data_IF_451664742650
#
_entry.id   IF_451664742650
#
_cell.length_a   1.000
_cell.length_b   1.000
_cell.length_c   1.000
_cell.angle_alpha   90.00
_cell.angle_beta   90.00
_cell.angle_gamma   90.00
#
_symmetry.space_group_name_H-M   'P 1'
#
loop_
_entity.id
_entity.type
_entity.pdbx_description
1 polymer ?
#
# COMPACT_ATOMS: atom_id res chain seq x y z
N UNK A 1 16.39 -17.71 -12.50
CA UNK A 1 16.01 -18.57 -10.95
C UNK A 1 14.66 -17.35 -10.23
N UNK A 2 13.81 -18.31 -9.48
CA UNK A 2 12.75 -17.54 -8.96
C UNK A 2 13.03 -17.22 -7.40
N UNK A 3 12.06 -15.72 -6.84
CA UNK A 3 12.80 -15.61 -5.74
C UNK A 3 12.86 -16.69 -4.63
N UNK A 4 13.38 -16.50 -3.29
CA UNK A 4 13.61 -17.60 -2.51
C UNK A 4 11.87 -17.25 -1.59
N UNK A 5 11.69 -18.16 -1.24
CA UNK A 5 10.08 -18.07 -0.42
C UNK A 5 10.56 -18.46 0.75
N UNK A 6 9.95 -18.01 2.01
CA UNK A 6 10.28 -18.20 3.77
C UNK A 6 9.29 -18.58 3.76
N UNK A 7 8.65 -19.51 3.88
CA UNK A 7 7.75 -19.67 4.69
C UNK A 7 7.44 -20.03 5.93
N UNK A 8 6.41 -19.16 6.33
CA UNK A 8 6.49 -19.07 8.24
C UNK A 8 5.98 -20.11 8.84
N UNK A 9 6.74 -21.08 9.82
CA UNK A 9 5.97 -21.88 10.79
C UNK A 9 5.00 -21.35 11.95
N UNK A 10 4.93 -20.27 11.78
CA UNK A 10 3.99 -19.43 13.20
C UNK A 10 4.24 -17.81 12.94
N UNK A 11 3.92 -16.95 13.89
CA UNK A 11 3.65 -15.76 13.68
C UNK A 11 5.01 -15.35 14.38
N UNK A 12 6.08 -14.57 13.49
CA UNK A 12 7.05 -13.47 13.74
C UNK A 12 6.77 -13.02 14.87
N UNK A 13 8.08 -12.82 16.41
CA UNK A 13 7.89 -12.17 17.34
C UNK A 13 7.70 -10.06 16.76
N UNK A 14 7.01 -10.22 17.81
CA UNK A 14 6.81 -8.53 17.53
C UNK A 14 8.21 -7.74 17.64
N UNK A 15 8.38 -6.65 16.51
CA UNK A 15 9.24 -5.68 16.53
C UNK A 15 9.59 -4.63 17.67
N UNK A 16 10.26 -5.16 18.57
CA UNK A 16 10.20 -4.27 19.94
C UNK A 16 11.17 -2.96 20.30
N UNK A 17 12.30 -2.82 19.17
CA UNK A 17 13.36 -2.22 18.53
C UNK A 17 13.92 -1.90 17.77
N UNK A 18 14.90 -0.66 16.79
CA UNK A 18 14.88 -0.89 15.54
C UNK A 18 15.40 -1.88 15.43
N UNK A 19 14.79 -1.81 13.67
CA UNK A 19 15.24 -3.17 12.66
C UNK A 19 15.21 -2.55 10.98
N UNK A 20 16.05 -2.83 10.97
CA UNK A 20 16.52 -2.22 9.29
C UNK A 20 16.64 -4.01 8.56
N UNK A 21 15.31 -3.89 7.37
CA UNK A 21 15.51 -5.36 6.64
C UNK A 21 16.13 -4.74 5.42
N UNK A 22 16.78 -5.02 4.55
CA UNK A 22 16.97 -4.66 3.41
C UNK A 22 17.57 -6.36 2.52
N UNK A 23 16.39 -6.32 2.04
CA UNK A 23 16.18 -7.50 0.97
C UNK A 23 16.85 -6.99 -0.39
N UNK A 24 17.01 -5.78 -0.42
CA UNK A 24 18.37 -5.59 -1.62
C UNK A 24 19.67 -6.43 -1.91
N UNK A 25 19.88 -6.25 -0.78
CA UNK A 25 21.51 -6.89 0.25
C UNK A 25 21.65 -8.78 -0.74
N UNK A 26 20.17 -9.15 -1.20
CA UNK A 26 20.39 -11.02 -1.84
C UNK A 26 20.77 -10.50 -2.84
N UNK A 27 21.61 -11.23 -3.35
CA UNK A 27 22.22 -11.55 -4.98
C UNK A 27 21.38 -11.88 -5.78
N UNK A 28 21.01 -10.75 -6.99
CA UNK A 28 19.79 -10.67 -8.07
C UNK A 28 19.18 -9.59 -7.51
N UNK A 29 18.99 -9.40 -6.75
CA UNK A 29 17.87 -8.40 -6.10
C UNK A 29 18.40 -7.53 -6.83
N UNK A 30 17.40 -6.53 -7.76
CA UNK A 30 17.65 -4.88 -8.90
C UNK A 30 16.50 -4.11 -7.89
N UNK A 31 17.35 -2.98 -7.29
CA UNK A 31 16.06 -1.77 -7.60
C UNK A 31 15.61 -1.43 -8.49
N UNK A 32 14.27 -0.58 -8.52
CA UNK A 32 13.53 -0.37 -9.69
C UNK A 32 14.51 1.48 -9.94
N UNK A 33 14.48 1.21 -11.82
CA UNK A 33 14.91 1.81 -12.06
C UNK A 33 14.83 2.47 -13.43
N UNK A 34 13.10 1.91 -13.43
CA UNK A 34 12.08 2.71 -14.32
C UNK A 34 11.17 3.74 -14.20
N UNK A 35 10.78 5.07 -15.13
CA UNK A 35 10.10 5.98 -14.86
C UNK A 35 8.81 5.55 -14.74
N UNK A 36 8.25 4.54 -15.58
CA UNK A 36 7.01 4.05 -15.71
C UNK A 36 7.20 2.13 -15.48
N UNK A 37 6.24 1.83 -15.01
CA UNK A 37 6.01 1.18 -14.52
C UNK A 37 7.20 0.61 -12.95
N UNK A 38 7.28 -0.51 -12.73
CA UNK A 38 8.73 -1.28 -11.33
C UNK A 38 9.31 -2.32 -12.26
N UNK A 39 10.51 -2.20 -12.53
CA UNK A 39 11.31 -3.42 -13.08
C UNK A 39 12.43 -3.99 -12.08
N UNK A 40 12.38 -3.81 -10.85
CA UNK A 40 12.73 -4.13 -9.62
C UNK A 40 12.64 -5.59 -10.21
N UNK A 41 13.87 -6.06 -8.90
CA UNK A 41 13.78 -7.63 -9.03
C UNK A 41 13.91 -7.79 -7.47
N UNK A 42 12.69 -8.49 -6.77
CA UNK A 42 12.85 -8.67 -5.69
C UNK A 42 12.68 -10.05 -5.27
N UNK A 43 13.89 -10.39 -4.35
CA UNK A 43 14.53 -11.84 -4.26
C UNK A 43 14.00 -12.84 -3.12
N UNK A 44 13.33 -11.79 -2.10
CA UNK A 44 12.58 -12.67 -0.94
C UNK A 44 11.08 -12.36 -0.77
N UNK A 45 10.45 -13.50 -0.84
CA UNK A 45 9.08 -13.76 -0.13
C UNK A 45 8.83 -14.36 1.23
N UNK A 46 8.22 -13.61 2.19
CA UNK A 46 7.81 -13.82 3.33
C UNK A 46 6.31 -14.20 3.30
N UNK A 47 6.21 -15.51 3.25
CA UNK A 47 4.78 -16.27 3.20
C UNK A 47 3.57 -16.67 3.96
N UNK A 48 2.91 -15.88 4.78
CA UNK A 48 2.19 -15.92 5.83
C UNK A 48 1.69 -17.66 6.10
N UNK A 49 1.20 -18.41 5.02
CA UNK A 49 0.77 -19.41 4.36
C UNK A 49 -0.34 -19.92 5.69
N UNK A 50 -1.73 -19.72 4.92
CA UNK A 50 -3.32 -19.88 5.25
C UNK A 50 -3.34 -20.57 6.14
N UNK A 51 -2.63 -21.37 6.53
CA UNK A 51 -2.63 -22.87 7.83
C UNK A 51 -2.21 -22.40 8.93
N UNK A 52 -1.49 -21.61 8.94
CA UNK A 52 -0.53 -21.15 10.42
C UNK A 52 -1.51 -19.77 11.05
N UNK A 53 -2.26 -19.56 10.55
CA UNK A 53 -3.16 -18.18 11.46
C UNK A 53 -2.17 -17.25 11.46
N UNK A 54 -1.63 -16.78 10.66
CA UNK A 54 -0.58 -15.24 11.04
C UNK A 54 -1.21 -14.33 10.35
N UNK A 55 -1.62 -13.88 11.31
CA UNK A 55 -2.26 -12.09 10.80
C UNK A 55 -1.91 -11.16 10.21
N UNK A 56 -0.41 -11.49 10.59
CA UNK A 56 0.67 -10.06 9.68
C UNK A 56 2.46 -10.69 9.85
N UNK A 57 2.98 -10.42 8.52
CA UNK A 57 4.65 -10.80 8.63
C UNK A 57 4.99 -10.02 9.99
N UNK A 58 4.96 -8.62 9.87
CA UNK A 58 5.73 -7.56 10.73
C UNK A 58 4.23 -6.85 11.82
N UNK A 59 4.67 -6.89 12.91
CA UNK A 59 4.19 -6.23 13.78
C UNK A 59 5.02 -5.42 14.79
N UNK A 60 4.58 -3.66 14.59
CA UNK A 60 5.29 -2.86 15.87
C UNK A 60 4.25 -2.47 16.92
N UNK A 61 3.99 -3.58 18.04
CA UNK A 61 2.98 -3.26 18.87
C UNK A 61 2.91 -1.91 19.47
N UNK A 62 1.67 -1.67 20.28
CA UNK A 62 1.46 -0.02 20.68
C UNK A 62 2.73 -0.44 22.31
N UNK A 63 2.86 0.75 22.36
CA UNK A 63 3.93 0.67 23.88
C UNK A 63 4.94 0.75 23.62
N UNK A 64 5.55 0.63 22.01
CA UNK A 64 7.08 1.05 21.43
C UNK A 64 7.01 2.13 21.61
N UNK A 65 8.69 2.60 22.18
CA UNK A 65 8.91 4.14 22.61
C UNK A 65 8.60 4.87 21.15
N UNK A 66 8.64 5.92 21.30
CA UNK A 66 8.92 7.04 20.24
C UNK A 66 10.74 6.93 19.86
N UNK A 67 11.24 6.90 18.56
CA UNK A 67 12.29 6.92 18.09
C UNK A 67 12.44 5.90 17.66
N UNK A 68 11.77 4.27 18.27
CA UNK A 68 11.69 3.19 17.34
C UNK A 68 11.55 3.17 15.58
N UNK A 69 12.25 2.82 15.12
CA UNK A 69 11.91 3.01 13.70
C UNK A 69 12.12 1.72 12.91
N UNK A 70 11.54 1.36 11.77
CA UNK A 70 11.34 -0.34 11.28
C UNK A 70 11.84 0.13 9.77
N UNK A 71 12.93 -0.36 9.12
CA UNK A 71 13.05 -0.16 7.72
C UNK A 71 12.62 -1.27 7.35
N UNK A 72 11.98 -1.48 5.71
CA UNK A 72 11.72 -2.38 4.98
C UNK A 72 11.93 -2.13 3.34
N UNK A 73 13.14 -2.49 2.94
CA UNK A 73 13.68 -2.72 1.72
C UNK A 73 13.33 -3.78 0.94
N UNK A 74 12.75 -3.84 -0.07
CA UNK A 74 13.01 -4.87 -1.03
C UNK A 74 12.45 -6.32 -1.03
N UNK A 75 11.15 -6.52 -0.31
CA UNK A 75 10.71 -7.45 0.25
C UNK A 75 9.64 -7.92 -0.39
N UNK A 76 8.85 -9.06 -0.60
CA UNK A 76 7.41 -9.50 -1.08
C UNK A 76 6.49 -10.22 -0.24
N UNK A 77 5.55 -9.92 0.25
CA UNK A 77 4.64 -10.34 1.16
C UNK A 77 3.51 -11.01 0.38
N UNK A 78 3.17 -11.96 1.15
CA UNK A 78 2.32 -13.07 0.32
C UNK A 78 1.82 -13.43 1.35
N UNK A 79 0.04 -13.74 1.30
CA UNK A 79 -0.86 -14.63 1.97
C UNK A 79 -0.95 -14.14 4.13
N UNK A 80 -1.31 -13.47 4.63
CA UNK A 80 -1.51 -12.63 5.61
C UNK A 80 -2.63 -12.43 6.06
N UNK A 81 -3.45 -12.87 6.71
CA UNK A 81 -5.39 -12.63 6.63
C UNK A 81 -5.23 -11.43 7.62
N UNK A 82 -4.81 -10.63 8.64
CA UNK A 82 -4.98 -8.92 8.62
C UNK A 82 -4.03 -8.44 7.45
N UNK A 83 -2.69 -8.38 7.70
CA UNK A 83 -1.71 -6.98 6.99
C UNK A 83 -0.20 -7.92 6.99
N UNK A 84 0.11 -7.28 6.00
CA UNK A 84 1.66 -7.85 5.68
C UNK A 84 2.26 -6.87 6.66
N UNK A 85 2.35 -6.04 6.45
CA UNK A 85 2.83 -5.08 7.76
C UNK A 85 1.92 -4.03 9.04
N UNK A 86 1.86 -4.08 9.84
CA UNK A 86 1.17 -3.28 10.80
C UNK A 86 1.92 -2.23 11.90
N UNK A 87 2.05 -1.26 12.51
CA UNK A 87 2.57 -0.03 12.70
C UNK A 87 1.45 0.66 13.83
N UNK A 88 1.85 -0.07 14.56
CA UNK A 88 1.29 0.44 15.79
C UNK A 88 1.60 1.02 17.46
N UNK A 89 3.02 1.35 17.00
CA UNK A 89 4.34 2.14 17.83
C UNK A 89 5.34 2.43 17.52
N UNK A 90 6.17 3.23 18.05
CA UNK A 90 7.63 3.67 17.22
C UNK A 90 7.02 4.90 16.74
N UNK A 91 8.04 5.18 15.92
CA UNK A 91 7.46 6.69 14.97
C UNK A 91 8.66 6.45 13.68
N UNK A 92 8.35 7.15 12.36
CA UNK A 92 9.51 7.28 11.37
C UNK A 92 9.90 5.88 10.78
N UNK A 93 8.69 5.13 10.83
CA UNK A 93 8.72 3.65 10.01
C UNK A 93 8.91 3.89 8.29
N UNK A 94 9.73 3.07 7.99
CA UNK A 94 9.68 3.52 5.94
C UNK A 94 9.57 1.90 5.67
N UNK A 95 8.91 1.61 4.39
CA UNK A 95 8.50 0.65 3.80
C UNK A 95 8.77 1.18 2.18
N UNK A 96 9.90 0.70 1.37
CA UNK A 96 10.19 1.50 0.10
C UNK A 96 10.64 -0.11 -0.71
N UNK A 97 10.49 0.27 -1.91
CA UNK A 97 10.56 -0.85 -3.00
C UNK A 97 10.20 -1.95 -2.79
N UNK A 98 8.73 -2.51 -1.80
CA UNK A 98 8.84 -3.41 -1.59
C UNK A 98 7.50 -3.96 -2.40
N UNK A 99 6.91 -5.62 -2.36
CA UNK A 99 5.99 -6.12 -3.09
C UNK A 99 4.57 -6.87 -2.05
N UNK A 100 3.68 -6.62 -2.25
CA UNK A 100 2.63 -6.72 -1.28
C UNK A 100 1.22 -7.32 -2.54
N UNK A 101 1.22 -8.81 -2.42
CA UNK A 101 0.43 -9.52 -3.13
C UNK A 101 0.58 -9.24 -4.88
N UNK A 102 -0.11 -9.93 -5.89
CA UNK A 102 -0.29 -9.85 -7.35
C UNK A 102 0.79 -10.58 -8.13
N UNK A 103 1.49 -10.28 -8.79
CA UNK A 103 2.44 -11.03 -9.40
C UNK A 103 4.41 -10.64 -9.06
N UNK A 104 5.05 -11.70 -9.18
CA UNK A 104 6.32 -11.26 -9.11
C UNK A 104 7.23 -12.53 -9.84
N UNK A 105 7.33 -11.91 -10.77
CA UNK A 105 7.76 -12.55 -12.01
C UNK A 105 6.59 -14.12 -12.36
N UNK A 106 7.02 -14.96 -12.31
CA UNK A 106 6.46 -16.04 -12.63
C UNK A 106 5.50 -16.60 -11.24
N UNK A 107 6.05 -16.36 -9.90
CA UNK A 107 5.79 -16.23 -8.29
C UNK A 107 4.08 -15.83 -8.15
N UNK A 108 3.20 -15.72 -7.96
CA UNK A 108 1.52 -15.86 -7.50
C UNK A 108 2.14 -15.57 -6.32
N UNK A 109 1.63 -14.30 -5.65
CA UNK A 109 1.77 -14.07 -4.36
C UNK A 109 0.42 -13.82 -3.64
N UNK A 110 -0.17 -14.61 -2.85
CA UNK A 110 -1.38 -14.71 -2.10
C UNK A 110 -1.50 -13.40 -1.71
N UNK A 111 -3.15 -12.78 -1.92
CA UNK A 111 -3.73 -11.73 -1.46
C UNK A 111 -3.37 -11.77 0.30
N UNK A 112 -2.94 -10.44 0.85
CA UNK A 112 -3.21 -9.93 2.31
C UNK A 112 -4.42 -9.17 3.06
N UNK A 113 -4.88 -9.19 3.86
CA UNK A 113 -6.03 -8.50 4.28
C UNK A 113 -5.71 -6.63 3.69
N UNK A 114 -4.91 -5.93 4.45
CA UNK A 114 -4.06 -4.89 4.58
C UNK A 114 -2.48 -5.31 3.61
N UNK A 115 -2.06 -4.48 2.40
CA UNK A 115 -0.57 -4.49 2.32
C UNK A 115 0.24 -3.76 3.89
N UNK A 116 -0.30 -2.18 4.01
CA UNK A 116 0.39 -1.75 5.12
C UNK A 116 -0.76 -1.21 5.98
N UNK A 117 -0.61 -1.39 7.24
CA UNK A 117 -1.55 -0.84 8.15
C UNK A 117 -0.93 0.01 9.17
N UNK A 118 -1.15 1.27 8.66
CA UNK A 118 -1.04 2.53 10.40
C UNK A 118 -1.68 2.81 11.16
N UNK A 119 -1.33 2.09 12.30
CA UNK A 119 -2.81 2.59 13.46
C UNK A 119 -2.37 3.61 14.14
N UNK A 120 -3.24 3.50 15.45
CA UNK A 120 -3.39 4.66 15.91
C UNK A 120 -2.09 5.47 16.51
N UNK A 121 -2.43 6.56 16.96
CA UNK A 121 -0.78 7.44 17.27
C UNK A 121 0.71 7.77 16.78
N UNK A 122 0.56 6.96 15.64
CA UNK A 122 1.53 7.06 14.67
C UNK A 122 2.04 8.39 13.67
N UNK A 123 3.47 8.54 13.91
CA UNK A 123 3.68 9.59 13.36
C UNK A 123 5.16 9.48 12.15
N UNK A 124 5.47 10.21 11.31
CA UNK A 124 6.65 10.16 10.40
C UNK A 124 6.97 8.39 9.85
N UNK A 125 5.71 8.28 9.35
CA UNK A 125 5.65 7.20 8.49
C UNK A 125 5.79 7.16 7.38
N UNK A 126 6.50 6.52 6.47
CA UNK A 126 6.90 6.70 5.18
C UNK A 126 6.36 5.37 4.22
N UNK A 127 6.06 5.31 3.19
CA UNK A 127 5.31 4.39 2.57
C UNK A 127 6.08 4.85 1.03
N UNK A 128 6.88 4.29 0.68
CA UNK A 128 7.61 4.55 -0.86
C UNK A 128 8.62 5.97 -0.74
N UNK A 129 8.95 6.78 -1.40
CA UNK A 129 10.03 7.54 -1.34
C UNK A 129 9.71 8.58 -2.95
N UNK A 130 10.71 9.45 -2.86
CA UNK A 130 10.61 10.66 -3.80
C UNK A 130 11.53 10.02 -5.30
N UNK A 131 12.60 8.62 -4.65
CA UNK A 131 13.13 7.75 -5.98
C UNK A 131 12.30 7.11 -6.58
N UNK A 132 13.20 6.56 -7.72
CA UNK A 132 12.18 5.16 -8.38
C UNK A 132 12.79 4.01 -7.69
N UNK A 133 13.18 4.19 -6.82
CA UNK A 133 14.24 2.50 -6.12
C UNK A 133 12.73 2.19 -5.15
N UNK A 134 12.22 3.41 -4.63
CA UNK A 134 11.57 3.51 -3.21
C UNK A 134 10.22 2.82 -3.15
N UNK A 135 9.95 3.01 -4.70
CA UNK A 135 8.56 2.62 -5.59
C UNK A 135 8.11 0.93 -4.94
N UNK A 136 6.59 0.83 -4.36
CA UNK A 136 6.19 -0.12 -3.68
C UNK A 136 5.01 -0.29 -4.70
N UNK A 137 4.94 -1.54 -4.85
CA UNK A 137 3.40 -2.14 -5.95
C UNK A 137 2.76 -3.00 -4.82
N UNK A 138 1.58 -2.64 -4.58
CA UNK A 138 0.62 -2.78 -4.23
C UNK A 138 -0.73 -4.03 -5.02
N UNK A 139 -0.77 -4.78 -4.63
CA UNK A 139 -1.55 -5.76 -5.56
C UNK A 139 -2.83 -6.63 -4.84
N UNK A 140 -4.01 -7.50 -5.17
CA UNK A 140 -4.93 -7.96 -4.92
C UNK A 140 -4.86 -8.03 -2.94
N UNK A 141 -4.96 -7.04 -2.54
CA UNK A 141 -5.45 -6.85 -1.23
C UNK A 141 -6.80 -6.48 -0.73
N UNK A 142 -7.14 -8.01 0.16
CA UNK A 142 -8.42 -7.95 0.09
C UNK A 142 -9.18 -7.04 0.92
N UNK A 143 -8.92 -6.53 1.83
CA UNK A 143 -9.49 -5.14 2.29
C UNK A 143 -8.67 -3.31 1.82
N UNK A 144 -7.43 -3.25 2.11
CA UNK A 144 -7.15 -2.22 0.87
C UNK A 144 -5.59 -2.55 1.12
N UNK A 145 -4.77 -1.40 0.04
CA UNK A 145 -3.63 -1.85 -0.24
C UNK A 145 -2.26 -0.82 0.92
N UNK A 146 -3.67 0.36 2.06
CA UNK A 146 -2.85 0.83 2.31
C UNK A 146 -3.84 1.14 3.41
N UNK A 147 -3.94 1.47 4.81
CA UNK A 147 -4.30 1.87 5.62
C UNK A 147 -4.27 2.41 6.49
N UNK A 148 -4.44 3.82 7.10
CA UNK A 148 -3.88 4.40 7.64
C UNK A 148 -4.81 5.03 8.63
N UNK A 149 -5.08 4.64 9.29
CA UNK A 149 -6.40 4.75 10.78
C UNK A 149 -6.53 4.50 11.75
N UNK A 150 -6.25 5.31 12.56
CA UNK A 150 -6.32 4.82 14.41
C UNK A 150 -7.80 4.60 14.74
N UNK A 151 -8.30 4.13 16.25
CA UNK A 151 -9.40 4.14 16.13
C UNK A 151 -10.06 5.42 17.88
N UNK A 152 -11.19 5.29 17.35
CA UNK A 152 -11.65 6.45 17.82
C UNK A 152 -11.21 8.24 17.43
N UNK A 153 -11.00 8.83 18.53
CA UNK A 153 -10.38 10.51 17.91
C UNK A 153 -8.84 9.69 17.93
N UNK A 154 -8.38 9.58 18.50
CA UNK A 154 -7.16 9.32 17.99
C UNK A 154 -6.29 8.71 16.67
N UNK A 155 -6.02 9.28 15.73
CA UNK A 155 -5.34 8.89 14.07
C UNK A 155 -4.53 9.40 13.96
N UNK A 156 -3.66 8.50 13.50
CA UNK A 156 -2.33 8.64 12.19
C UNK A 156 -2.24 9.99 12.01
N UNK A 157 -0.81 10.80 12.12
CA UNK A 157 -0.84 12.09 11.46
C UNK A 157 0.62 11.90 11.27
N UNK A 158 0.88 12.82 10.04
CA UNK A 158 2.05 13.20 8.89
C UNK A 158 2.85 12.23 8.30
N UNK A 159 1.58 10.79 8.24
CA UNK A 159 1.98 9.94 7.04
C UNK A 159 2.46 10.17 5.57
N UNK A 160 3.50 10.10 4.98
CA UNK A 160 3.67 10.20 4.03
C UNK A 160 3.50 8.86 2.69
N UNK A 161 2.49 9.11 1.89
CA UNK A 161 2.41 7.69 1.01
C UNK A 161 2.89 8.33 -0.67
N UNK A 162 3.73 7.70 -0.85
CA UNK A 162 4.13 8.59 -2.10
C UNK A 162 4.72 7.68 -2.80
N UNK A 163 4.84 8.17 -4.83
CA UNK A 163 5.15 7.67 -5.85
C UNK A 163 4.71 5.45 -5.44
N UNK A 164 3.77 4.98 -5.25
CA UNK A 164 3.70 3.71 -5.20
C UNK A 164 2.60 3.19 -6.44
N UNK A 165 2.82 2.12 -6.81
CA UNK A 165 1.73 1.52 -7.76
C UNK A 165 0.98 0.90 -6.88
N UNK A 166 -0.52 1.59 -7.30
CA UNK A 166 -1.65 0.84 -6.51
C UNK A 166 -3.08 0.35 -7.37
N UNK A 167 -3.07 -1.38 -7.13
CA UNK A 167 -4.00 -2.13 -7.95
C UNK A 167 -3.61 -2.43 -9.22
N UNK A 168 -2.34 -2.58 -9.95
CA UNK A 168 -1.60 -2.70 -10.60
C UNK A 168 -0.64 -3.82 -11.42
N UNK A 169 -0.41 -4.33 -12.33
CA UNK A 169 0.77 -5.41 -12.64
C UNK A 169 2.11 -4.48 -12.20
N UNK A 170 3.18 -4.86 -11.84
CA UNK A 170 4.19 -3.97 -11.72
C UNK A 170 4.61 -2.91 -13.46
N UNK A 171 4.15 -3.48 -14.35
CA UNK A 171 4.78 -2.90 -15.40
C UNK A 171 3.71 -1.48 -15.95
N UNK A 172 2.82 -1.48 -14.91
CA UNK A 172 1.76 0.06 -14.41
C UNK A 172 1.00 -0.32 -15.99
N UNK A 173 0.36 -1.51 -16.93
CA UNK A 173 -0.47 -1.07 -17.46
C UNK A 173 -1.66 -2.31 -17.43
N UNK A 174 -1.37 -3.16 -16.76
CA UNK A 174 -2.70 -4.23 -16.15
C UNK A 174 -3.01 -4.07 -15.09
N UNK A 175 -4.45 -4.55 -14.83
CA UNK A 175 -5.10 -4.03 -13.62
C UNK A 175 -5.24 -5.95 -12.84
N UNK A 176 -4.16 -5.18 -11.32
CA UNK A 176 -4.56 -6.11 -10.17
C UNK A 176 -4.84 -5.59 -8.85
N UNK A 177 -6.22 -5.44 -8.93
CA UNK A 177 -7.30 -4.37 -8.14
C UNK A 177 -7.01 -4.49 -6.66
N UNK A 178 -6.96 -3.93 -5.71
CA UNK A 178 -6.75 -4.44 -4.51
C UNK A 178 -8.30 -3.78 -4.21
N UNK A 179 -9.18 -4.62 -3.25
CA UNK A 179 -10.67 -4.38 -2.40
C UNK A 179 -10.47 -2.34 -2.74
N UNK A 180 -9.85 -1.89 -2.05
CA UNK A 180 -9.83 -0.54 -1.31
C UNK A 180 -8.13 -0.31 -1.93
N UNK A 181 -8.02 0.92 -2.42
CA UNK A 181 -6.62 1.79 -2.43
C UNK A 181 -5.86 2.01 -1.56
N UNK A 182 -5.90 3.46 -0.78
CA UNK A 182 -5.76 3.77 0.30
C UNK A 182 -6.80 4.41 1.25
N UNK A 183 -6.80 4.15 2.62
CA UNK A 183 -7.73 4.41 3.30
C UNK A 183 -7.23 5.74 4.03
N UNK A 184 -7.56 6.84 4.33
CA UNK A 184 -6.81 7.67 5.11
C UNK A 184 -8.36 8.37 6.08
N UNK A 185 -7.65 8.31 7.63
CA UNK A 185 -8.04 9.18 8.74
C UNK A 185 -7.26 9.91 8.80
N UNK A 186 -7.38 10.94 9.95
CA UNK A 186 -6.40 11.69 11.07
C UNK A 186 -6.03 12.96 10.15
N UNK A 187 -5.01 13.88 10.46
CA UNK A 187 -4.97 14.88 10.09
C UNK A 187 -3.40 14.94 9.74
N UNK A 188 -3.21 15.71 8.35
CA UNK A 188 -1.42 15.95 8.07
C UNK A 188 -0.94 14.95 7.75
N UNK A 189 -1.78 14.18 7.01
CA UNK A 189 -1.18 12.99 6.19
C UNK A 189 -1.31 13.36 4.34
N UNK A 190 0.00 12.72 4.26
CA UNK A 190 0.38 13.47 2.39
C UNK A 190 0.82 12.15 1.54
N UNK A 191 -0.60 11.82 0.39
CA UNK A 191 -0.34 11.57 -0.27
C UNK A 191 -0.18 11.83 -1.82
N UNK A 192 0.80 11.24 -2.51
CA UNK A 192 0.86 12.18 -3.96
C UNK A 192 1.65 11.40 -4.50
N UNK A 193 2.01 11.53 -6.13
CA UNK A 193 2.34 11.17 -7.12
C UNK A 193 2.41 9.17 -6.81
N UNK A 194 1.22 9.02 -6.22
CA UNK A 194 0.48 7.37 -6.55
C UNK A 194 0.21 6.80 -7.61
N UNK A 195 0.11 5.72 -8.53
CA UNK A 195 -0.67 5.62 -9.58
C UNK A 195 -1.27 4.58 -9.71
N UNK A 196 -2.27 4.37 -10.19
CA UNK A 196 -3.45 3.35 -10.59
C UNK A 196 -4.22 2.93 -12.13
N UNK A 197 -4.40 2.30 -12.24
CA UNK A 197 -4.73 1.84 -14.10
C UNK A 197 -6.17 2.46 -13.72
N UNK A 198 -7.24 2.21 -12.69
CA UNK A 198 -8.50 2.59 -12.65
C UNK A 198 -8.58 4.10 -12.13
N UNK A 199 -9.07 4.68 -12.61
CA UNK A 199 -9.27 6.51 -12.17
C UNK A 199 -10.47 6.67 -13.02
N UNK A 200 -11.81 6.43 -12.86
CA UNK A 200 -12.68 7.39 -12.99
C UNK A 200 -12.30 8.61 -11.76
N UNK A 201 -12.77 9.75 -11.47
CA UNK A 201 -12.55 10.57 -11.07
C UNK A 201 -13.67 11.45 -10.62
N UNK A 202 -14.48 11.65 -9.32
CA UNK A 202 -15.07 12.00 -8.94
C UNK A 202 -14.79 12.97 -7.87
N UNK A 203 -14.87 14.23 -7.68
CA UNK A 203 -14.45 15.23 -6.32
C UNK A 203 -14.94 14.82 -5.38
N UNK A 204 -14.36 14.89 -4.20
CA UNK A 204 -15.62 15.30 -2.85
C UNK A 204 -14.44 16.37 -2.21
N UNK A 205 -15.75 17.20 -1.36
CA UNK A 205 -14.78 18.48 -0.94
C UNK A 205 -14.43 18.73 0.66
N UNK A 206 -14.04 17.39 0.82
CA UNK A 206 -13.49 17.69 2.44
C UNK A 206 -12.36 17.14 2.74
N UNK A 207 -11.41 16.78 1.80
CA UNK A 207 -10.03 16.54 1.70
C UNK A 207 -9.05 17.74 1.05
N UNK A 208 -8.21 17.99 1.96
CA UNK A 208 -7.34 18.82 1.33
C UNK A 208 -6.14 18.00 0.66
N UNK A 209 -6.61 17.39 -0.26
CA UNK A 209 -5.77 16.67 -1.30
C UNK A 209 -4.86 17.72 -2.41
N UNK A 210 -3.57 17.95 -1.68
CA UNK A 210 -2.85 18.25 -3.05
C UNK A 210 -2.03 17.50 -4.06
N UNK A 211 -3.58 17.29 -5.29
CA UNK A 211 -2.79 16.75 -5.94
C UNK A 211 -2.91 14.79 -6.00
N UNK A 212 -4.11 13.82 -5.63
CA UNK A 212 -4.37 12.68 -6.38
C UNK A 212 -4.24 11.84 -4.78
N UNK A 213 -4.95 11.79 -4.21
CA UNK A 213 -5.54 10.93 -3.30
C UNK A 213 -6.29 9.95 -3.91
N UNK A 214 -6.31 8.51 -3.76
CA UNK A 214 -7.33 7.75 -4.56
C UNK A 214 -8.60 7.20 -3.53
N UNK A 215 -9.23 7.47 -3.55
CA UNK A 215 -10.29 6.96 -2.75
C UNK A 215 -11.16 5.97 -3.54
N UNK A 216 -11.42 4.42 -2.67
CA UNK A 216 -12.27 3.08 -3.39
C UNK A 216 -12.25 2.93 -5.00
N UNK A 217 -12.06 2.04 -5.01
CA UNK A 217 -11.82 0.99 -6.07
C UNK A 217 -12.86 0.05 -6.28
N UNK A 218 -14.08 0.85 -6.69
CA UNK A 218 -15.09 -0.30 -7.46
C UNK A 218 -15.11 -0.26 -8.80
N UNK A 219 -15.84 -1.49 -9.19
CA UNK A 219 -15.82 -2.32 -10.41
C UNK A 219 -16.47 -1.40 -11.91
N UNK A 220 -15.98 -1.18 -12.78
CA UNK A 220 -16.24 -0.67 -14.01
C UNK A 220 -17.69 -1.44 -14.94
N UNK A 221 -19.35 -1.77 -14.38
CA UNK A 221 -19.89 -1.62 -15.17
C UNK A 221 -20.83 -0.03 -15.32
N UNK A 222 -20.29 0.77 -14.75
CA UNK A 222 -21.43 1.86 -14.96
C UNK A 222 -20.26 3.32 -15.48
N UNK A 223 -18.73 3.04 -16.55
CA UNK A 223 -18.26 3.56 -17.45
C UNK A 223 -18.44 3.70 -18.54
N UNK A 224 -19.57 4.22 -18.84
CA UNK A 224 -19.83 4.09 -19.93
C UNK A 224 -20.97 5.79 -19.68
N UNK A 225 -20.86 6.55 -19.89
CA UNK A 225 -21.75 7.73 -20.95
C UNK A 225 -21.00 9.17 -21.24
N UNK A 226 -20.94 8.87 -22.78
CA UNK A 226 -21.27 9.77 -23.64
C UNK A 226 -21.50 11.63 -22.52
N UNK A 227 -20.17 12.56 -23.32
CA UNK A 227 -20.29 13.29 -23.14
C UNK A 227 -21.12 14.71 -21.86
N UNK A 228 -20.78 15.21 -21.19
CA UNK A 228 -21.16 15.99 -20.77
C UNK A 228 -20.39 17.64 -20.34
N UNK A 229 -20.12 18.14 -21.63
CA UNK A 229 -19.41 19.67 -21.26
C UNK A 229 -20.37 20.96 -21.16
N UNK A 230 -20.42 21.40 -19.41
CA UNK A 230 -21.21 22.77 -19.51
C UNK A 230 -20.14 23.14 -18.53
N UNK A 231 -20.49 24.75 -18.48
CA UNK A 231 -19.49 25.50 -16.70
C UNK A 231 -20.36 25.44 -15.87
N UNK A 232 -20.11 25.44 -14.58
CA UNK A 232 -19.83 25.09 -13.10
C UNK A 232 -20.64 26.50 -13.00
N UNK A 233 -21.98 26.47 -12.21
CA UNK A 233 -22.51 26.77 -11.24
C UNK A 233 -24.09 26.36 -11.02
N UNK A 234 -24.61 26.54 -10.13
CA UNK A 234 -25.69 26.28 -9.52
C UNK A 234 -27.11 25.32 -9.69
N UNK A 235 -27.25 24.47 -8.83
CA UNK A 235 -28.90 23.65 -8.70
C UNK A 235 -29.63 23.73 -9.64
N UNK A 236 -29.91 21.84 -9.73
CA UNK A 236 -30.90 21.33 -10.10
C UNK A 236 -30.75 21.29 -12.03
N UNK A 237 -30.68 19.86 -12.47
CA UNK A 237 -31.00 19.49 -13.37
C UNK A 237 -30.82 18.31 -13.89
N UNK A 238 -31.82 16.97 -14.25
CA UNK A 238 -32.09 16.18 -13.82
C UNK A 238 -32.00 15.87 -15.01
N UNK A 239 -31.37 14.35 -15.45
CA UNK A 239 -31.79 13.86 -16.55
C UNK A 239 -31.61 12.18 -16.14
N UNK A 240 -32.97 11.69 -16.96
CA UNK A 240 -33.65 10.39 -17.45
C UNK A 240 -32.64 9.41 -18.00
N UNK A 241 -32.75 8.06 -17.42
CA UNK A 241 -32.54 6.73 -17.28
C UNK A 241 -32.17 6.66 -19.05
N UNK A 242 -31.16 5.78 -18.99
CA UNK A 242 -30.91 4.33 -19.56
C UNK A 242 -30.18 3.58 -19.18
#
# INVERSE_FOLDING_TARGET
MGPHIINLGSTLPDITGPVHIDGYSQPGAVMNSSEIGNNGTVCIVLNGFSGTGSLAAMVVPQGVAEGTSVRVDGLAFSGFDLAAITFSGGSDHAVSGSRFGGSLGATVLDPSGYGVQVGRDMTGVHIGGPLLSDRNVFADATIAAISIAGSGSVQPSEVLVENNYIGTTPGGGGAEPNQRGIIVRGFNNRIRNNRSPTICRTPSSWMTVWRRAILSNTTPSACRHSACSGPANRTVMACMAC
#
